data_IF_884136253193
#
_entry.id   IF_884136253193
#
_cell.length_a   1.000
_cell.length_b   1.000
_cell.length_c   1.000
_cell.angle_alpha   90.00
_cell.angle_beta   90.00
_cell.angle_gamma   90.00
#
_symmetry.space_group_name_H-M   'P 1'
#
loop_
_entity.id
_entity.type
_entity.pdbx_description
1 polymer ?
#
# COMPACT_ATOMS: atom_id res chain seq x y z
N UNK A 1 -2.31 -9.71 -24.80
CA UNK A 1 -3.67 -9.32 -24.24
C UNK A 1 -3.59 -9.05 -22.84
N UNK A 2 -3.46 -7.73 -22.56
CA UNK A 2 -3.59 -7.49 -21.02
C UNK A 2 -4.56 -7.99 -19.80
N UNK A 3 -4.30 -9.14 -19.06
CA UNK A 3 -5.45 -9.84 -18.19
C UNK A 3 -5.68 -8.96 -17.22
N UNK A 4 -6.79 -8.40 -17.54
CA UNK A 4 -7.63 -7.71 -16.85
C UNK A 4 -8.30 -8.59 -15.65
N UNK A 5 -7.50 -8.85 -14.69
CA UNK A 5 -7.47 -9.54 -13.06
C UNK A 5 -8.73 -9.17 -12.30
N UNK A 6 -10.31 -9.00 -12.98
CA UNK A 6 -11.33 -9.31 -12.35
C UNK A 6 -11.41 -9.19 -10.56
N UNK A 7 -11.02 -8.29 -9.92
CA UNK A 7 -10.80 -8.24 -8.44
C UNK A 7 -12.20 -8.15 -8.58
N UNK A 8 -12.49 -9.01 -7.06
CA UNK A 8 -14.02 -8.87 -6.72
C UNK A 8 -14.04 -7.47 -5.74
N UNK A 9 -15.32 -7.06 -5.57
CA UNK A 9 -15.79 -5.78 -4.74
C UNK A 9 -14.90 -5.77 -3.79
N UNK A 10 -14.95 -6.92 -3.08
CA UNK A 10 -14.22 -6.83 -1.39
C UNK A 10 -12.54 -7.15 -1.68
N UNK A 11 -12.04 -7.41 -2.31
CA UNK A 11 -10.55 -6.91 -2.74
C UNK A 11 -10.18 -5.79 -3.30
N UNK A 12 -11.24 -5.08 -4.18
CA UNK A 12 -10.91 -3.50 -4.58
C UNK A 12 -11.52 -2.48 -3.50
N UNK A 13 -12.51 -3.37 -2.43
CA UNK A 13 -12.84 -2.01 -1.25
C UNK A 13 -11.25 -2.07 -0.18
N UNK A 14 -10.76 -3.54 -0.04
CA UNK A 14 -9.41 -3.60 0.75
C UNK A 14 -7.98 -2.76 0.39
N UNK A 15 -7.81 -2.82 -1.37
CA UNK A 15 -7.13 -2.72 -2.12
C UNK A 15 -6.89 -0.76 -1.74
N UNK A 16 -8.20 -0.27 -1.92
CA UNK A 16 -8.78 0.95 -2.29
C UNK A 16 -8.08 1.49 -0.39
N UNK A 17 -8.50 0.90 0.75
CA UNK A 17 -8.01 1.05 1.87
C UNK A 17 -6.54 0.77 2.05
N UNK A 18 -5.70 0.12 1.26
CA UNK A 18 -3.99 0.06 1.02
C UNK A 18 -3.60 1.07 0.53
N UNK A 19 -4.11 1.17 -0.66
CA UNK A 19 -3.87 2.66 -1.19
C UNK A 19 -4.00 4.38 -0.40
N UNK A 20 -5.12 4.19 0.18
CA UNK A 20 -5.02 5.10 1.38
C UNK A 20 -4.27 5.66 2.29
N UNK A 21 -3.91 4.23 2.77
CA UNK A 21 -2.57 4.15 4.19
C UNK A 21 -1.44 4.29 3.85
N UNK A 22 -1.16 3.71 2.58
CA UNK A 22 -0.22 4.20 1.74
C UNK A 22 0.13 5.68 1.79
N UNK A 23 -0.48 6.57 0.72
CA UNK A 23 -0.80 7.65 0.80
C UNK A 23 -0.64 8.70 2.02
N UNK A 24 -1.27 8.21 3.15
CA UNK A 24 -1.13 8.95 4.34
C UNK A 24 -0.14 8.96 4.87
N UNK A 25 0.80 7.46 4.90
CA UNK A 25 2.49 7.26 5.46
C UNK A 25 3.55 8.04 4.52
N UNK A 26 3.10 7.98 2.87
CA UNK A 26 3.85 8.49 2.01
C UNK A 26 3.99 10.34 2.38
N UNK A 27 2.73 11.25 2.58
CA UNK A 27 2.40 12.02 3.37
C UNK A 27 3.04 12.37 4.43
N UNK A 28 3.70 11.80 5.16
CA UNK A 28 4.04 12.05 6.19
C UNK A 28 3.10 12.10 7.28
N UNK A 29 1.84 12.08 7.39
CA UNK A 29 0.43 11.94 8.17
C UNK A 29 0.70 11.05 9.06
N UNK A 30 1.25 9.58 9.08
CA UNK A 30 1.09 8.68 9.58
C UNK A 30 2.41 8.19 9.57
N UNK A 31 3.04 7.65 10.37
CA UNK A 31 4.43 6.52 10.46
C UNK A 31 4.16 5.13 9.77
N UNK A 32 5.12 4.60 8.81
CA UNK A 32 5.13 3.23 8.65
C UNK A 32 4.86 2.08 9.20
N UNK A 33 4.83 2.64 10.68
CA UNK A 33 4.41 1.23 11.51
C UNK A 33 3.18 1.26 12.09
N UNK A 34 2.56 2.71 12.05
CA UNK A 34 1.31 2.68 12.44
C UNK A 34 0.45 2.58 10.82
N UNK A 35 1.11 2.68 9.75
CA UNK A 35 0.22 1.64 8.54
C UNK A 35 0.35 0.40 8.66
N UNK A 36 1.41 -0.41 9.13
CA UNK A 36 1.42 -1.80 9.25
C UNK A 36 0.56 -2.18 10.37
N UNK A 37 -0.13 -1.56 11.42
CA UNK A 37 -1.11 -1.88 12.49
C UNK A 37 -2.05 -1.97 11.64
N UNK A 38 -2.72 -0.63 11.04
CA UNK A 38 -3.49 -0.48 10.42
C UNK A 38 -4.24 -1.57 9.16
N UNK A 39 -2.89 -1.99 8.83
CA UNK A 39 -2.84 -2.59 7.69
C UNK A 39 -3.12 -4.37 7.96
N UNK A 40 -3.03 -4.20 9.48
CA UNK A 40 -2.54 -5.87 9.96
C UNK A 40 -1.78 -6.60 9.49
N UNK A 41 -0.13 -6.13 9.44
CA UNK A 41 0.76 -6.46 8.54
C UNK A 41 2.12 -6.33 9.32
N UNK A 42 3.10 -7.20 9.39
CA UNK A 42 4.41 -6.86 9.93
C UNK A 42 4.74 -5.56 9.48
N UNK A 43 5.69 -5.00 10.39
CA UNK A 43 6.20 -3.97 10.48
C UNK A 43 7.39 -4.16 8.71
N UNK A 44 8.04 -5.92 9.14
CA UNK A 44 9.24 -5.95 7.94
C UNK A 44 8.13 -6.25 6.32
N UNK A 45 7.03 -6.28 6.82
CA UNK A 45 6.26 -6.39 5.36
C UNK A 45 5.94 -5.03 4.86
N UNK A 46 5.67 -3.97 5.52
CA UNK A 46 5.81 -3.14 5.61
C UNK A 46 6.90 -1.94 4.99
N UNK A 47 7.96 -1.84 6.01
CA UNK A 47 9.51 -1.50 5.38
C UNK A 47 9.67 -1.73 3.68
N UNK A 48 9.36 -3.34 3.37
CA UNK A 48 9.92 -3.86 2.21
C UNK A 48 8.44 -3.13 0.93
N UNK A 49 7.31 -2.99 1.26
CA UNK A 49 6.69 -1.85 0.67
C UNK A 49 7.09 -0.56 0.65
N UNK A 50 7.80 0.11 1.72
CA UNK A 50 8.46 1.31 1.44
C UNK A 50 9.68 1.66 1.25
N UNK A 51 10.78 0.46 0.97
CA UNK A 51 11.58 0.65 0.01
C UNK A 51 11.51 0.61 -1.36
N UNK A 52 10.29 -0.48 -1.63
CA UNK A 52 9.70 0.13 -3.30
C UNK A 52 8.96 1.14 -3.65
N UNK A 53 8.48 1.70 -2.74
CA UNK A 53 7.48 2.91 -2.70
C UNK A 53 8.55 4.16 -2.73
N UNK A 54 9.65 4.03 -2.23
CA UNK A 54 10.66 5.09 -2.07
C UNK A 54 11.70 5.17 -3.61
N UNK A 55 11.57 4.07 -3.65
CA UNK A 55 12.56 4.08 -5.21
C UNK A 55 12.20 4.35 -6.43
N UNK A 56 10.79 3.80 -6.81
CA UNK A 56 9.92 3.64 -7.96
C UNK A 56 9.17 4.81 -7.81
N UNK A 57 9.09 5.83 -6.37
CA UNK A 57 7.40 6.65 -6.39
C UNK A 57 6.17 5.73 -6.10
N UNK A 58 5.12 7.07 -6.47
CA UNK A 58 3.95 6.28 -7.02
C UNK A 58 3.69 6.00 -8.36
N UNK A 59 5.06 6.73 -9.56
CA UNK A 59 4.82 6.49 -10.86
C UNK A 59 5.71 5.50 -11.76
N UNK A 60 5.92 4.49 -10.98
CA UNK A 60 6.74 3.03 -11.41
C UNK A 60 6.01 1.97 -11.90
N UNK A 61 4.87 2.84 -12.00
CA UNK A 61 3.49 1.42 -12.59
C UNK A 61 3.64 1.63 -14.27
#
# INVERSE_FOLDING_TARGET
MRSMVSYSKAAMERAMKVQEVILRAMAKRITWWQAAEIMGISDRHMRRWRERYEEFGYDGL
#
